data_IF_923318869808
#
_entry.id   IF_923318869808
#
_cell.length_a   1.000
_cell.length_b   1.000
_cell.length_c   1.000
_cell.angle_alpha   90.00
_cell.angle_beta   90.00
_cell.angle_gamma   90.00
#
_symmetry.space_group_name_H-M   'P 1'
#
loop_
_entity.id
_entity.type
_entity.pdbx_description
1 polymer ?
#
# COMPACT_ATOMS: atom_id res chain seq x y z
N UNK A 1 -8.93 -15.62 -14.01
CA UNK A 1 -8.84 -13.98 -14.24
C UNK A 1 -8.40 -13.97 -12.66
N UNK A 2 -6.91 -13.54 -12.37
CA UNK A 2 -6.16 -12.86 -11.53
C UNK A 2 -6.01 -11.45 -11.30
N UNK A 3 -7.04 -10.84 -10.42
CA UNK A 3 -7.09 -9.50 -10.24
C UNK A 3 -6.46 -8.44 -10.09
N UNK A 4 -4.88 -8.85 -9.01
CA UNK A 4 -3.60 -7.54 -8.76
C UNK A 4 -4.83 -7.20 -7.44
N UNK A 5 -4.38 -5.99 -7.47
CA UNK A 5 -4.41 -5.18 -6.52
C UNK A 5 -5.73 -3.92 -7.36
N UNK A 6 -7.37 -4.18 -6.79
CA UNK A 6 -8.00 -4.00 -8.45
C UNK A 6 -8.23 -2.29 -8.46
N UNK A 7 -7.83 -1.43 -7.08
CA UNK A 7 -8.08 -0.20 -6.92
C UNK A 7 -9.79 0.24 -6.12
N UNK A 8 -9.94 1.24 -6.30
CA UNK A 8 -11.10 2.08 -5.88
C UNK A 8 -11.95 2.41 -7.04
N UNK A 9 -12.97 2.43 -7.69
CA UNK A 9 -13.06 3.33 -8.76
C UNK A 9 -13.31 4.81 -8.56
N UNK A 10 -13.58 5.60 -8.96
CA UNK A 10 -13.78 7.41 -9.20
C UNK A 10 -12.17 7.86 -8.90
N UNK A 11 -11.18 7.49 -8.76
CA UNK A 11 -10.17 7.46 -8.27
C UNK A 11 -9.26 8.47 -9.00
N UNK A 12 -8.78 9.42 -9.09
CA UNK A 12 -7.87 10.59 -9.85
C UNK A 12 -6.88 10.04 -10.55
N UNK A 13 -7.38 10.54 -12.21
CA UNK A 13 -6.35 10.45 -13.11
C UNK A 13 -5.98 9.12 -13.32
N UNK A 14 -6.46 8.52 -12.57
CA UNK A 14 -6.96 6.66 -12.98
C UNK A 14 -8.07 5.96 -13.19
N UNK A 15 -8.21 5.14 -14.34
CA UNK A 15 -9.15 4.60 -15.19
C UNK A 15 -9.76 3.94 -14.34
N UNK A 16 -11.29 3.61 -13.67
CA UNK A 16 -12.11 2.90 -13.27
C UNK A 16 -11.29 1.08 -13.59
N UNK A 17 -11.36 0.15 -12.71
CA UNK A 17 -11.26 -1.56 -12.75
C UNK A 17 -12.16 -1.75 -13.83
N UNK A 18 -11.34 -2.38 -14.65
CA UNK A 18 -11.82 -3.00 -15.73
C UNK A 18 -13.01 -4.20 -15.27
N UNK A 19 -14.06 -3.71 -15.69
CA UNK A 19 -14.95 -5.45 -15.48
C UNK A 19 -15.28 -6.74 -16.21
N UNK A 20 -14.72 -7.80 -15.87
CA UNK A 20 -14.39 -8.93 -16.65
C UNK A 20 -16.38 -9.98 -16.61
N UNK A 21 -17.06 -10.25 -17.71
CA UNK A 21 -17.63 -10.54 -17.35
C UNK A 21 -17.93 -12.01 -16.86
N UNK A 22 -16.63 -12.69 -17.74
CA UNK A 22 -16.68 -14.12 -17.79
C UNK A 22 -15.18 -14.79 -17.04
N UNK A 23 -14.78 -15.83 -16.29
CA UNK A 23 -13.93 -16.70 -15.97
C UNK A 23 -14.61 -18.41 -15.12
N UNK A 24 -13.80 -19.10 -15.19
CA UNK A 24 -13.86 -20.37 -14.51
C UNK A 24 -13.37 -19.94 -13.27
N UNK A 25 -12.40 -19.45 -12.89
CA UNK A 25 -11.75 -19.17 -11.75
C UNK A 25 -11.11 -17.80 -11.50
N UNK A 26 -11.60 -17.17 -10.16
CA UNK A 26 -11.29 -15.71 -9.88
C UNK A 26 -10.17 -15.84 -8.57
N UNK A 27 -8.96 -15.23 -8.93
CA UNK A 27 -8.25 -15.21 -8.11
C UNK A 27 -8.65 -13.61 -7.28
N UNK A 28 -8.57 -13.22 -6.24
CA UNK A 28 -9.01 -11.90 -5.66
C UNK A 28 -8.07 -11.53 -4.71
N UNK A 29 -7.59 -10.01 -4.79
CA UNK A 29 -6.89 -9.58 -3.77
C UNK A 29 -8.05 -9.73 -2.55
N UNK A 30 -7.96 -9.39 -0.98
CA UNK A 30 -8.39 -9.49 -0.05
C UNK A 30 -7.90 -8.23 0.86
N UNK A 31 -7.56 -7.42 0.97
CA UNK A 31 -6.62 -6.87 1.27
C UNK A 31 -7.96 -5.59 2.48
N UNK A 32 -8.90 -5.24 2.13
CA UNK A 32 -10.06 -5.00 3.36
C UNK A 32 -11.26 -6.03 2.51
N UNK A 33 -10.68 -7.24 2.82
CA UNK A 33 -12.22 -7.86 2.89
C UNK A 33 -12.56 -7.68 4.20
N UNK A 34 -11.92 -7.19 5.11
CA UNK A 34 -13.73 -6.99 6.32
C UNK A 34 -13.62 -5.25 6.37
N UNK A 35 -13.30 -4.45 5.74
CA UNK A 35 -13.54 -3.32 5.94
C UNK A 35 -14.42 -2.13 4.85
N UNK A 36 -15.10 -1.50 5.44
CA UNK A 36 -15.36 -0.76 4.38
C UNK A 36 -15.07 0.73 4.42
N UNK A 37 -14.51 1.60 3.05
CA UNK A 37 -14.02 2.75 3.57
C UNK A 37 -14.94 3.60 3.86
N UNK A 38 -14.94 4.34 5.06
CA UNK A 38 -15.54 5.69 5.17
C UNK A 38 -15.25 6.81 4.91
N UNK A 39 -16.36 7.51 4.15
CA UNK A 39 -16.54 8.63 3.71
C UNK A 39 -15.04 8.90 2.68
N UNK A 40 -15.37 7.87 1.82
CA UNK A 40 -14.34 8.42 0.05
C UNK A 40 -15.02 9.93 -0.35
N UNK A 41 -16.04 10.31 -0.12
CA UNK A 41 -17.08 11.77 -0.62
C UNK A 41 -16.25 12.83 0.33
N UNK A 42 -15.38 12.38 0.98
CA UNK A 42 -14.87 13.62 1.90
C UNK A 42 -13.63 13.56 1.49
N UNK A 43 -12.92 12.66 1.36
CA UNK A 43 -10.57 12.91 1.18
C UNK A 43 -10.59 14.02 1.30
N UNK A 44 -10.76 14.96 0.31
CA UNK A 44 -10.45 16.45 -0.09
C UNK A 44 -10.78 17.10 0.95
N UNK A 45 -12.01 17.57 1.48
CA UNK A 45 -12.18 18.30 3.02
C UNK A 45 -11.31 17.81 4.23
N UNK A 46 -11.33 16.28 4.26
CA UNK A 46 -10.49 15.63 5.52
C UNK A 46 -8.71 16.10 5.56
N UNK A 47 -8.16 16.41 4.15
CA UNK A 47 -7.32 16.56 3.82
C UNK A 47 -7.07 18.04 4.01
N UNK A 48 -7.94 18.97 3.80
CA UNK A 48 -7.88 20.34 4.29
C UNK A 48 -8.14 21.06 5.52
N UNK A 49 -8.84 19.97 6.18
CA UNK A 49 -9.44 20.19 7.69
C UNK A 49 -8.10 19.75 8.18
N UNK A 50 -7.02 18.87 8.12
CA UNK A 50 -5.91 18.52 8.23
C UNK A 50 -4.78 19.66 8.63
N UNK A 51 -4.57 20.09 7.14
CA UNK A 51 -3.65 21.39 6.83
C UNK A 51 -4.18 22.33 7.12
N UNK A 52 -5.08 22.92 7.95
CA UNK A 52 -5.53 23.65 8.21
C UNK A 52 -5.03 23.70 9.87
N UNK A 53 -6.04 22.92 10.23
CA UNK A 53 -5.37 22.87 11.93
C UNK A 53 -3.95 22.44 12.73
N UNK A 54 -2.98 22.24 11.38
CA UNK A 54 -1.81 21.91 11.50
C UNK A 54 -0.93 23.17 11.09
N UNK A 55 -1.54 24.42 10.28
CA UNK A 55 -0.88 25.29 9.79
C UNK A 55 -0.61 26.35 11.38
N UNK A 56 -2.23 25.89 11.54
CA UNK A 56 -2.82 26.53 12.99
C UNK A 56 -2.08 26.71 13.77
N UNK A 57 -1.88 25.37 14.25
CA UNK A 57 -0.72 25.30 15.34
C UNK A 57 0.77 26.18 15.17
N UNK A 58 0.59 25.70 13.64
CA UNK A 58 2.32 26.61 13.42
C UNK A 58 3.32 25.61 13.22
N UNK A 59 2.86 24.14 13.25
CA UNK A 59 3.93 23.43 12.78
C UNK A 59 3.96 22.71 11.14
N UNK A 60 4.62 21.31 11.07
CA UNK A 60 4.52 20.96 9.71
C UNK A 60 3.69 19.72 9.29
N UNK A 61 3.06 19.49 8.49
CA UNK A 61 2.76 18.28 8.18
C UNK A 61 3.09 17.25 7.26
N UNK A 62 3.59 16.10 7.67
CA UNK A 62 4.34 15.09 7.26
C UNK A 62 3.58 14.17 6.99
N UNK A 63 3.94 14.06 5.79
CA UNK A 63 3.07 12.86 4.75
C UNK A 63 3.97 11.82 4.25
N UNK A 64 4.04 10.40 5.31
CA UNK A 64 4.36 8.93 5.02
C UNK A 64 3.65 8.83 3.66
N UNK A 65 4.52 8.16 2.63
CA UNK A 65 3.52 8.01 1.75
C UNK A 65 4.71 6.98 0.55
N UNK A 66 3.71 6.28 -0.31
CA UNK A 66 4.36 5.24 -1.63
C UNK A 66 4.65 6.63 -1.90
N UNK A 67 6.22 6.26 -2.76
CA UNK A 67 6.77 7.12 -4.04
C UNK A 67 5.78 7.20 -5.19
N UNK A 68 5.04 6.19 -5.19
CA UNK A 68 4.44 5.95 -6.89
C UNK A 68 3.07 5.80 -6.07
N UNK A 69 1.96 6.34 -7.01
CA UNK A 69 0.59 6.54 -6.82
C UNK A 69 0.66 7.31 -5.45
N UNK A 70 0.25 6.87 -4.59
CA UNK A 70 -0.06 7.79 -3.45
C UNK A 70 0.42 8.91 -3.34
N UNK A 71 1.98 9.25 -3.49
CA UNK A 71 2.43 10.70 -3.61
C UNK A 71 1.45 11.28 -4.94
N UNK A 72 1.03 10.70 -6.00
CA UNK A 72 0.31 11.39 -6.79
C UNK A 72 -1.09 12.03 -6.80
N UNK A 73 -1.24 11.03 -6.20
CA UNK A 73 -2.96 11.41 -5.34
C UNK A 73 -2.67 12.59 -4.51
N UNK A 74 -2.17 12.60 -4.04
CA UNK A 74 -1.58 13.89 -2.69
C UNK A 74 -1.62 15.02 -3.29
N UNK A 75 -0.66 14.67 -3.99
CA UNK A 75 -0.49 16.02 -5.31
C UNK A 75 -1.78 16.77 -6.12
N UNK A 76 -2.75 15.86 -6.61
CA UNK A 76 -4.05 16.29 -7.11
C UNK A 76 -4.81 16.96 -6.47
N UNK A 77 -5.24 15.94 -5.18
CA UNK A 77 -5.97 17.05 -3.99
C UNK A 77 -5.21 18.45 -3.38
N UNK A 78 -3.79 18.14 -3.32
CA UNK A 78 -3.28 19.39 -2.67
C UNK A 78 -3.89 20.60 -4.00
N UNK A 79 -3.34 20.40 -5.72
CA UNK A 79 -3.52 21.31 -6.43
C UNK A 79 -5.03 21.69 -6.47
N UNK A 80 -5.90 20.83 -6.30
CA UNK A 80 -7.32 21.01 -6.67
C UNK A 80 -7.52 22.13 -5.51
N UNK A 81 -6.97 21.71 -3.58
CA UNK A 81 -7.32 22.84 -3.52
C UNK A 81 -6.74 23.88 -3.57
N UNK A 82 -5.30 24.25 -4.23
CA UNK A 82 -4.38 25.10 -4.50
C UNK A 82 -5.58 25.91 -5.64
N UNK A 83 -6.39 25.16 -6.79
CA UNK A 83 -6.86 26.26 -7.46
C UNK A 83 -8.33 26.08 -7.20
N UNK A 84 -8.94 25.92 -5.53
CA UNK A 84 -9.88 26.30 -5.38
C UNK A 84 -9.38 27.67 -4.32
N UNK A 85 -8.71 27.76 -4.17
CA UNK A 85 -8.42 28.87 -3.07
C UNK A 85 -8.46 28.43 -2.03
N UNK A 86 -8.41 27.14 -1.67
CA UNK A 86 -8.49 26.41 -0.19
C UNK A 86 -7.26 25.67 0.29
N UNK A 87 -6.36 26.18 -0.30
CA UNK A 87 -4.92 26.02 -0.23
C UNK A 87 -4.09 27.51 0.25
N UNK A 88 -3.90 27.55 1.02
CA UNK A 88 -2.82 28.82 1.66
C UNK A 88 -1.45 28.79 0.34
N UNK A 89 -1.33 29.70 -0.32
CA UNK A 89 -0.38 30.01 -1.30
C UNK A 89 1.00 30.28 -0.54
N UNK A 90 1.20 30.29 1.06
CA UNK A 90 2.00 30.42 1.35
C UNK A 90 2.58 29.27 1.92
N UNK A 91 1.78 28.38 2.47
CA UNK A 91 2.30 26.96 2.27
C UNK A 91 3.17 26.33 1.29
N UNK A 92 4.07 26.13 1.67
CA UNK A 92 5.55 25.23 0.89
C UNK A 92 5.02 23.54 0.62
N UNK A 93 4.73 23.05 -0.19
CA UNK A 93 4.85 21.87 -0.32
C UNK A 93 6.30 21.16 -1.00
N UNK A 94 6.84 20.34 -0.05
CA UNK A 94 7.86 18.93 -0.81
C UNK A 94 7.63 17.85 -0.84
N UNK A 95 8.19 17.35 -2.04
CA UNK A 95 8.25 15.92 -2.33
C UNK A 95 10.13 15.50 -1.16
N UNK A 96 10.28 14.80 -0.89
CA UNK A 96 11.39 14.45 -0.45
C UNK A 96 11.74 12.87 -0.66
N UNK A 97 11.82 12.75 -1.33
CA UNK A 97 11.89 11.26 -2.36
C UNK A 97 12.29 11.14 -3.78
N UNK A 98 13.87 11.31 -3.78
CA UNK A 98 14.14 11.39 -5.34
C UNK A 98 13.56 9.66 -6.29
N UNK A 99 12.95 9.37 -5.69
CA UNK A 99 11.98 8.07 -6.40
C UNK A 99 10.72 8.46 -6.57
N UNK A 100 10.15 9.07 -5.31
CA UNK A 100 8.80 9.98 -5.74
C UNK A 100 9.03 11.09 -6.48
N UNK A 101 10.03 11.86 -6.90
CA UNK A 101 10.01 12.87 -7.79
C UNK A 101 10.47 12.38 -9.22
N UNK A 102 11.14 11.38 -9.28
CA UNK A 102 10.94 10.36 -10.64
C UNK A 102 9.63 9.70 -11.01
N UNK A 103 9.13 9.36 -10.46
CA UNK A 103 7.67 8.86 -10.48
C UNK A 103 6.60 9.82 -11.04
N UNK A 104 6.62 10.90 -10.06
CA UNK A 104 5.78 11.77 -10.98
C UNK A 104 6.20 12.31 -12.08
N UNK A 105 7.42 12.62 -12.49
CA UNK A 105 8.08 13.15 -13.51
C UNK A 105 7.35 11.88 -15.06
N UNK A 106 7.79 10.78 -14.56
CA UNK A 106 7.03 9.51 -15.14
C UNK A 106 5.78 9.67 -15.39
N UNK A 107 4.68 9.67 -14.34
CA UNK A 107 3.44 9.89 -14.32
C UNK A 107 2.68 11.36 -15.50
N UNK A 108 3.42 12.52 -15.47
CA UNK A 108 3.67 13.63 -15.84
C UNK A 108 3.90 13.23 -17.56
N UNK A 109 4.99 12.69 -18.12
CA UNK A 109 5.21 12.41 -19.23
C UNK A 109 4.10 11.17 -19.69
N UNK A 110 3.67 10.51 -19.64
CA UNK A 110 2.75 9.82 -19.44
C UNK A 110 1.03 9.95 -19.19
N UNK A 111 0.83 11.03 -19.29
CA UNK A 111 -0.55 12.33 -19.10
C UNK A 111 -1.79 11.72 -20.07
N UNK A 112 -1.27 10.41 -21.14
CA UNK A 112 -1.89 10.04 -22.40
C UNK A 112 -2.78 8.58 -21.64
N UNK A 113 -2.62 8.20 -20.57
CA UNK A 113 -3.28 7.24 -19.76
C UNK A 113 -3.98 7.52 -18.61
N UNK A 114 -3.81 8.50 -18.51
CA UNK A 114 -5.48 9.01 -17.24
C UNK A 114 -6.51 9.17 -17.61
N UNK A 115 -7.58 8.97 -17.01
CA UNK A 115 -8.82 9.27 -17.07
C UNK A 115 -9.21 10.13 -17.96
N UNK A 116 -10.72 10.51 -18.42
CA UNK A 116 -11.23 11.48 -19.68
C UNK A 116 -11.26 12.42 -19.32
N UNK A 117 -11.24 12.39 -17.88
CA UNK A 117 -12.03 14.25 -16.81
C UNK A 117 -10.90 14.63 -17.03
N UNK A 118 -9.68 14.20 -16.20
CA UNK A 118 -8.18 14.78 -16.08
C UNK A 118 -8.16 14.94 -17.13
N UNK A 119 -7.60 14.17 -18.62
CA UNK A 119 -7.33 14.48 -19.88
C UNK A 119 -7.83 15.70 -20.23
N UNK A 120 -8.68 15.63 -20.47
CA UNK A 120 -9.71 17.25 -20.30
C UNK A 120 -8.90 18.37 -20.00
N UNK A 121 -8.57 18.10 -18.37
CA UNK A 121 -8.06 19.27 -17.63
C UNK A 121 -6.72 19.51 -18.14
N UNK A 122 -5.65 18.44 -18.67
CA UNK A 122 -4.57 18.43 -19.26
C UNK A 122 -4.45 19.18 -20.22
N UNK A 123 -5.48 19.30 -21.42
CA UNK A 123 -5.75 19.76 -22.48
C UNK A 123 -5.78 21.19 -22.60
N UNK A 124 -6.46 21.96 -21.35
CA UNK A 124 -6.69 22.86 -21.13
C UNK A 124 -4.96 23.83 -20.65
N UNK A 125 -3.99 23.29 -20.81
CA UNK A 125 -2.57 23.53 -20.24
C UNK A 125 -2.40 23.46 -18.36
N UNK A 126 -3.92 22.67 -17.65
CA UNK A 126 -3.60 22.63 -16.11
C UNK A 126 -2.77 20.95 -16.03
N UNK A 127 -1.90 21.07 -15.58
CA UNK A 127 -1.40 19.46 -15.41
C UNK A 127 -1.67 19.34 -13.04
N UNK A 128 -2.30 18.01 -13.65
CA UNK A 128 -3.00 17.81 -11.92
C UNK A 128 -2.11 17.26 -10.91
N UNK A 129 -0.75 17.31 -11.52
CA UNK A 129 0.67 16.71 -10.21
C UNK A 129 1.61 18.47 -10.43
N UNK A 130 0.80 19.28 -10.62
CA UNK A 130 1.93 20.46 -10.49
C UNK A 130 0.98 21.11 -9.95
N UNK A 131 1.77 21.93 -8.99
CA UNK A 131 1.12 23.43 -7.97
C UNK A 131 2.44 24.40 -8.10
N UNK A 132 2.25 26.22 -8.05
CA UNK A 132 2.99 26.75 -8.09
C UNK A 132 4.10 26.54 -6.66
N UNK A 133 3.69 26.32 -5.75
CA UNK A 133 4.47 26.11 -4.54
C UNK A 133 4.88 24.43 -4.26
N UNK A 134 5.11 24.15 -5.24
CA UNK A 134 5.46 23.16 -4.94
C UNK A 134 6.96 22.62 -5.62
N UNK A 135 7.80 22.10 -4.15
CA UNK A 135 9.17 21.91 -4.28
C UNK A 135 9.50 20.84 -4.24
N UNK A 136 10.97 20.63 -4.95
CA UNK A 136 11.21 18.95 -5.25
C UNK A 136 13.30 19.18 -4.30
N UNK A 137 12.85 18.15 -3.40
CA UNK A 137 14.26 17.96 -2.33
C UNK A 137 15.36 16.96 -3.25
N UNK A 138 15.94 17.16 -4.10
CA UNK A 138 16.97 15.95 -4.56
C UNK A 138 17.91 15.75 -4.05
N UNK A 139 18.85 16.33 -3.33
CA UNK A 139 20.04 15.91 -3.03
C UNK A 139 19.54 15.62 -1.08
N UNK A 140 20.75 15.07 -0.74
CA UNK A 140 20.54 15.08 0.71
C UNK A 140 20.74 16.00 1.56
N UNK A 141 21.39 16.92 0.95
CA UNK A 141 21.71 18.65 1.41
C UNK A 141 19.94 19.34 2.03
N UNK A 142 19.47 19.24 0.92
CA UNK A 142 18.01 19.62 0.55
C UNK A 142 17.29 19.26 1.73
N UNK A 143 17.15 17.71 1.77
CA UNK A 143 16.17 17.08 2.79
C UNK A 143 17.12 17.70 4.39
N UNK A 144 18.33 17.83 4.07
CA UNK A 144 18.97 17.97 5.88
C UNK A 144 17.87 19.48 5.80
N UNK A 145 18.34 20.37 5.09
CA UNK A 145 17.80 21.64 5.50
C UNK A 145 16.02 21.52 5.72
N UNK A 146 15.16 20.72 5.44
CA UNK A 146 14.07 20.63 5.47
C UNK A 146 13.86 20.28 7.01
N UNK A 147 14.40 19.64 7.47
CA UNK A 147 15.01 19.26 9.11
C UNK A 147 14.76 20.19 10.12
N UNK A 148 15.11 21.61 9.27
CA UNK A 148 15.13 22.56 10.36
C UNK A 148 14.12 23.44 9.85
N UNK A 149 12.74 23.17 8.90
CA UNK A 149 12.06 24.17 8.60
C UNK A 149 10.87 23.76 9.65
N UNK A 150 9.85 24.77 10.84
CA UNK A 150 9.19 24.93 11.82
C UNK A 150 7.83 25.34 11.99
N UNK A 151 7.52 25.12 10.44
CA UNK A 151 6.24 25.43 9.84
C UNK A 151 5.41 25.96 9.01
N UNK A 152 4.36 25.71 8.64
CA UNK A 152 3.89 26.18 7.00
C UNK A 152 4.73 25.49 5.93
N UNK A 153 5.09 24.08 6.34
CA UNK A 153 5.06 22.99 5.50
C UNK A 153 4.67 21.89 5.75
N UNK A 154 4.24 21.45 3.84
CA UNK A 154 3.94 19.92 3.92
C UNK A 154 5.00 19.09 3.30
N UNK A 155 5.17 17.80 3.74
CA UNK A 155 6.91 17.60 3.70
C UNK A 155 6.15 16.16 3.10
N UNK A 156 6.27 15.56 2.05
CA UNK A 156 5.89 14.26 1.35
C UNK A 156 6.93 13.69 1.32
N UNK A 157 7.52 12.26 1.96
CA UNK A 157 8.40 11.79 2.04
C UNK A 157 8.41 9.96 1.99
N UNK A 158 9.25 9.25 1.48
CA UNK A 158 8.89 7.66 1.27
C UNK A 158 9.71 7.21 2.27
N UNK A 159 9.78 6.24 2.96
CA UNK A 159 8.49 5.15 2.48
C UNK A 159 7.33 5.03 3.19
N UNK A 160 6.58 4.72 2.84
CA UNK A 160 4.96 5.13 3.46
C UNK A 160 4.41 4.48 4.57
N UNK A 161 5.18 3.68 4.88
CA UNK A 161 5.35 2.81 6.05
C UNK A 161 6.25 3.16 7.14
N UNK A 162 7.22 4.02 6.52
CA UNK A 162 8.06 4.62 7.91
C UNK A 162 9.44 3.49 8.26
N UNK A 163 9.46 2.52 7.49
CA UNK A 163 10.43 1.60 7.39
C UNK A 163 11.62 2.05 7.28
N UNK A 164 11.57 2.83 6.20
CA UNK A 164 12.74 3.01 6.21
C UNK A 164 12.75 4.61 4.91
N UNK A 165 14.18 5.32 4.13
CA UNK A 165 14.18 6.26 3.85
C UNK A 165 14.45 8.00 4.56
N UNK A 166 14.28 8.81 3.76
CA UNK A 166 14.57 10.12 4.12
C UNK A 166 13.00 10.14 5.23
N UNK A 167 11.83 9.90 5.19
CA UNK A 167 10.77 9.85 5.91
C UNK A 167 11.22 9.72 7.68
N UNK A 168 12.37 8.60 8.12
CA UNK A 168 13.14 8.55 9.02
C UNK A 168 13.65 9.87 9.72
N UNK A 169 14.39 10.44 9.24
CA UNK A 169 14.44 11.53 9.71
C UNK A 169 13.57 12.75 9.88
N UNK A 170 12.86 13.01 8.80
CA UNK A 170 11.14 13.46 9.11
C UNK A 170 10.59 13.47 10.73
N UNK A 171 10.94 12.32 10.94
CA UNK A 171 9.39 11.69 11.60
C UNK A 171 10.66 11.72 13.25
N UNK A 172 12.08 11.84 13.19
CA UNK A 172 12.98 11.96 14.54
C UNK A 172 12.65 13.61 14.87
N UNK A 173 12.61 14.53 13.59
CA UNK A 173 12.96 15.86 14.07
C UNK A 173 10.85 16.56 13.81
N UNK A 174 9.95 15.94 13.93
CA UNK A 174 8.78 15.96 14.08
C UNK A 174 8.24 15.46 14.81
N UNK A 175 7.95 14.28 15.74
CA UNK A 175 7.56 12.94 16.01
C UNK A 175 7.00 13.89 17.68
N UNK A 176 8.41 14.52 18.23
CA UNK A 176 8.07 15.15 19.49
C UNK A 176 7.49 16.36 19.52
N UNK A 177 7.18 16.96 18.46
CA UNK A 177 6.90 18.59 18.43
C UNK A 177 4.99 18.65 17.92
N UNK A 178 4.78 18.82 19.47
CA UNK A 178 3.26 18.79 19.90
C UNK A 178 2.52 19.87 18.46
N UNK A 179 3.19 21.01 17.72
CA UNK A 179 2.83 21.81 16.67
C UNK A 179 2.18 20.90 15.59
N UNK A 180 3.18 19.82 15.26
CA UNK A 180 3.64 19.07 14.25
C UNK A 180 1.98 18.24 13.82
N UNK A 181 2.02 17.36 12.80
CA UNK A 181 0.95 16.91 12.43
C UNK A 181 1.78 15.55 11.59
N UNK A 182 1.33 14.23 11.75
CA UNK A 182 1.51 12.79 10.91
C UNK A 182 0.41 12.46 10.23
N UNK A 183 0.30 12.52 8.87
CA UNK A 183 -0.60 11.92 8.28
C UNK A 183 -0.18 11.32 7.56
N UNK A 184 -1.18 10.12 7.72
CA UNK A 184 -1.10 8.44 7.01
C UNK A 184 -2.23 8.49 6.30
N UNK A 185 -2.00 8.30 4.94
CA UNK A 185 -2.13 8.19 3.68
C UNK A 185 -1.96 7.03 3.18
N UNK A 186 -1.86 5.26 3.79
CA UNK A 186 -2.11 4.15 3.24
C UNK A 186 -1.98 3.02 4.34
N UNK A 187 -2.25 1.75 3.68
CA UNK A 187 -2.36 0.93 4.52
C UNK A 187 -0.65 0.99 5.59
N UNK A 188 -1.11 0.50 6.92
CA UNK A 188 0.20 0.32 7.90
C UNK A 188 -0.18 -1.35 8.20
N UNK A 189 1.23 -2.18 7.97
CA UNK A 189 1.42 -3.30 7.88
C UNK A 189 2.04 -3.85 9.24
N UNK A 190 1.38 -4.76 9.68
CA UNK A 190 1.81 -5.10 11.46
C UNK A 190 3.39 -5.43 11.66
N UNK A 191 3.92 -4.83 12.92
CA UNK A 191 5.21 -4.45 12.78
C UNK A 191 6.17 -3.54 12.83
N UNK A 192 5.28 -2.90 11.31
CA UNK A 192 6.07 -1.59 11.11
C UNK A 192 6.16 -0.26 12.03
N UNK A 193 6.97 0.59 11.58
CA UNK A 193 7.18 1.57 12.56
C UNK A 193 5.97 2.65 12.38
N UNK A 194 5.34 2.47 10.91
CA UNK A 194 3.97 3.61 10.87
C UNK A 194 2.49 3.28 11.34
N UNK A 195 2.66 1.59 11.96
CA UNK A 195 1.64 1.04 12.31
C UNK A 195 1.68 1.36 13.96
N UNK A 196 2.73 1.19 14.45
CA UNK A 196 2.93 1.38 15.79
C UNK A 196 2.72 3.12 16.33
N UNK A 197 3.13 3.67 15.25
CA UNK A 197 2.68 5.33 15.90
C UNK A 197 1.27 5.22 15.51
N UNK A 198 0.19 4.61 14.55
CA UNK A 198 -0.71 4.65 14.68
C UNK A 198 -1.67 3.97 15.75
N UNK A 199 -1.08 3.06 16.29
CA UNK A 199 -1.86 2.64 17.71
C UNK A 199 -1.53 3.34 18.69
N UNK A 200 -0.72 3.93 18.74
CA UNK A 200 -0.42 5.09 19.82
C UNK A 200 0.66 4.80 20.30
N UNK A 201 1.58 4.25 20.19
CA UNK A 201 3.03 4.21 21.02
C UNK A 201 3.07 5.90 21.37
N UNK A 202 3.48 5.82 22.86
CA UNK A 202 4.33 7.04 23.04
C UNK A 202 5.71 7.24 23.12
N UNK A 203 6.32 5.87 22.61
CA UNK A 203 7.48 6.43 22.40
C UNK A 203 7.93 5.03 21.26
N UNK A 204 8.74 5.39 20.25
CA UNK A 204 9.20 4.68 19.30
C UNK A 204 10.59 4.98 19.22
N UNK A 205 11.41 3.57 18.01
CA UNK A 205 12.88 3.56 18.38
C UNK A 205 13.23 4.26 16.45
N UNK A 206 13.91 5.20 16.46
CA UNK A 206 14.22 5.73 14.90
C UNK A 206 15.65 5.96 15.14
N UNK A 207 16.47 5.51 14.38
CA UNK A 207 17.94 5.02 14.21
C UNK A 207 18.38 5.10 15.48
N UNK A 208 17.87 3.92 16.35
CA UNK A 208 18.47 3.43 17.28
C UNK A 208 18.24 4.52 18.76
N UNK A 209 17.60 5.66 18.46
CA UNK A 209 17.17 6.31 19.80
C UNK A 209 15.76 6.54 19.65
N UNK A 210 15.36 6.84 20.77
CA UNK A 210 13.80 6.79 21.35
C UNK A 210 13.37 8.46 21.08
N UNK A 211 12.40 7.97 20.20
CA UNK A 211 11.79 9.65 19.97
C UNK A 211 10.05 9.28 20.61
N UNK A 212 10.44 10.42 21.39
CA UNK A 212 8.95 10.52 22.09
C UNK A 212 7.65 11.51 21.13
N UNK A 213 6.68 10.41 21.12
CA UNK A 213 5.47 10.83 20.13
C UNK A 213 4.31 12.07 20.79
N UNK A 214 4.12 13.23 20.13
CA UNK A 214 3.68 14.11 21.09
C UNK A 214 3.29 15.31 19.91
N UNK A 215 3.27 14.77 18.57
CA UNK A 215 2.90 15.48 17.34
C UNK A 215 1.56 14.51 17.07
N UNK A 216 0.63 15.42 16.61
CA UNK A 216 -0.85 14.61 16.40
C UNK A 216 -1.22 13.45 15.16
N UNK A 217 -1.65 12.74 15.08
CA UNK A 217 -1.01 11.49 14.36
C UNK A 217 -2.80 11.12 13.88
N UNK A 218 -2.83 11.40 12.55
CA UNK A 218 -3.76 11.20 11.32
C UNK A 218 -3.93 9.84 10.45
N UNK A 219 -4.87 9.83 9.81
CA UNK A 219 -4.85 8.98 9.41
C UNK A 219 -6.26 9.20 8.08
N UNK A 220 -5.74 9.14 6.73
CA UNK A 220 -6.86 9.34 5.46
C UNK A 220 -7.08 7.70 5.11
N UNK A 221 -8.08 7.23 4.94
CA UNK A 221 -8.16 5.74 4.54
C UNK A 221 -8.39 5.87 2.90
N UNK A 222 -9.30 7.05 2.81
CA UNK A 222 -9.30 7.18 1.70
C UNK A 222 -8.28 7.26 0.22
N UNK A 223 -7.43 7.33 0.84
CA UNK A 223 -6.20 7.14 0.00
C UNK A 223 -5.59 6.15 -0.05
N UNK A 224 -6.46 4.84 0.36
CA UNK A 224 -5.37 3.79 -0.15
C UNK A 224 -6.10 3.20 -1.82
N UNK A 225 -5.28 2.66 -2.35
CA UNK A 225 -5.03 1.75 -3.64
C UNK A 225 -5.69 0.46 -3.67
N UNK A 226 -6.44 0.04 -2.49
CA UNK A 226 -7.17 -1.35 -2.54
C UNK A 226 -8.46 -0.93 -2.58
N UNK A 227 -9.65 -2.02 -3.54
CA UNK A 227 -11.30 -1.60 -3.19
C UNK A 227 -11.48 -2.43 -1.54
N UNK A 228 -12.47 -1.72 -0.96
CA UNK A 228 -12.48 -2.07 0.11
C UNK A 228 -14.48 -3.35 -0.09
N UNK A 229 -14.53 -3.95 1.02
CA UNK A 229 -15.23 -5.26 0.84
C UNK A 229 -16.96 -4.83 -0.13
N UNK A 230 -17.24 -3.59 -0.12
CA UNK A 230 -18.29 -3.02 -1.45
C UNK A 230 -17.33 -3.39 -2.51
N UNK A 231 -16.42 -3.01 -2.99
CA UNK A 231 -15.82 -2.57 -3.87
C UNK A 231 -15.81 -4.08 -4.59
N UNK A 232 -15.10 -4.78 -4.04
CA UNK A 232 -14.64 -6.11 -3.89
C UNK A 232 -15.79 -6.94 -4.30
N UNK A 233 -16.38 -6.95 -3.33
CA UNK A 233 -17.96 -7.61 -3.99
C UNK A 233 -18.90 -7.13 -5.14
N UNK A 234 -19.19 -5.63 -5.58
CA UNK A 234 -19.47 -5.21 -6.54
C UNK A 234 -18.75 -5.65 -7.77
N UNK A 235 -17.38 -5.73 -8.24
CA UNK A 235 -16.54 -6.02 -8.79
C UNK A 235 -16.50 -7.70 -9.28
N UNK A 236 -16.72 -8.30 -8.38
CA UNK A 236 -17.23 -9.97 -8.49
C UNK A 236 -18.76 -9.80 -8.85
N UNK A 237 -19.85 -9.62 -8.58
CA UNK A 237 -20.87 -9.57 -8.98
C UNK A 237 -21.07 -9.60 -10.27
N UNK A 238 -20.03 -8.43 -11.00
CA UNK A 238 -20.62 -8.44 -12.53
C UNK A 238 -19.82 -9.71 -13.27
N UNK A 239 -19.95 -10.82 -13.13
CA UNK A 239 -19.68 -11.55 -13.59
C UNK A 239 -20.53 -12.54 -14.20
N UNK A 240 -21.08 -12.34 -15.25
CA UNK A 240 -22.16 -12.89 -15.79
C UNK A 240 -22.29 -14.60 -15.44
N UNK A 241 -21.02 -15.47 -16.22
CA UNK A 241 -20.72 -16.58 -15.80
C UNK A 241 -20.13 -16.65 -13.84
N UNK A 242 -21.10 -17.56 -13.35
CA UNK A 242 -21.09 -17.75 -12.29
C UNK A 242 -19.76 -17.94 -12.19
N UNK A 243 -18.68 -18.13 -11.42
CA UNK A 243 -17.16 -18.68 -11.46
C UNK A 243 -17.39 -20.04 -10.61
N UNK A 244 -16.45 -20.42 -10.79
CA UNK A 244 -16.67 -22.31 -10.22
C UNK A 244 -15.83 -22.12 -9.08
N UNK A 245 -15.23 -21.49 -8.43
CA UNK A 245 -14.15 -21.00 -7.33
C UNK A 245 -13.59 -19.66 -7.17
N UNK A 246 -13.65 -19.35 -5.98
CA UNK A 246 -12.53 -17.57 -5.97
C UNK A 246 -11.42 -18.38 -4.80
N UNK A 247 -10.40 -17.93 -5.19
CA UNK A 247 -9.19 -18.23 -4.39
C UNK A 247 -8.91 -16.85 -3.92
N UNK A 248 -8.90 -16.52 -2.34
CA UNK A 248 -8.76 -15.45 -1.96
C UNK A 248 -7.25 -14.92 -1.47
N UNK A 249 -6.70 -13.93 -1.58
CA UNK A 249 -5.33 -13.89 -1.71
C UNK A 249 -5.04 -12.35 -1.56
N UNK A 250 -3.39 -11.76 -1.07
CA UNK A 250 -3.34 -10.75 -0.53
C UNK A 250 -4.19 -9.91 0.41
N UNK A 251 -3.91 -10.47 1.65
CA UNK A 251 -4.98 -9.77 3.06
C UNK A 251 -4.64 -10.42 4.29
N UNK A 252 -5.39 -10.11 5.29
CA UNK A 252 -4.88 -10.88 6.61
C UNK A 252 -5.77 -11.80 6.79
N UNK A 253 -5.28 -12.68 7.52
CA UNK A 253 -6.57 -13.98 7.22
C UNK A 253 -7.86 -13.83 8.25
N UNK A 254 -8.11 -12.67 8.85
CA UNK A 254 -9.37 -12.14 9.16
C UNK A 254 -10.52 -11.51 8.02
N UNK A 255 -9.55 -10.83 7.50
CA UNK A 255 -10.24 -9.92 6.22
C UNK A 255 -10.47 -11.00 5.06
N UNK A 256 -9.94 -12.13 4.92
CA UNK A 256 -9.95 -13.07 3.84
C UNK A 256 -11.17 -14.18 3.99
N UNK A 257 -11.26 -14.43 5.62
CA UNK A 257 -12.28 -15.49 6.02
C UNK A 257 -13.55 -14.40 6.49
N UNK A 258 -13.57 -13.07 6.62
CA UNK A 258 -14.82 -12.39 6.70
C UNK A 258 -15.80 -12.26 5.22
N UNK A 259 -14.69 -11.94 4.43
CA UNK A 259 -14.85 -11.77 2.57
C UNK A 259 -15.42 -13.17 2.01
N UNK A 260 -14.49 -13.87 2.55
CA UNK A 260 -15.60 -15.78 1.98
C UNK A 260 -16.77 -16.38 2.56
N UNK A 261 -16.56 -15.38 3.76
CA UNK A 261 -18.39 -15.75 4.56
C UNK A 261 -18.94 -14.80 3.53
N UNK A 262 -18.90 -13.68 3.01
CA UNK A 262 -19.70 -12.88 2.55
C UNK A 262 -20.14 -13.43 1.19
N UNK A 263 -19.00 -13.68 0.23
CA UNK A 263 -18.86 -13.67 -1.08
C UNK A 263 -20.01 -15.87 -0.97
N UNK A 264 -19.78 -16.88 0.17
CA UNK A 264 -20.94 -17.54 0.07
C UNK A 264 -22.34 -17.22 0.75
N UNK A 265 -22.38 -16.44 1.19
CA UNK A 265 -24.02 -15.92 1.91
C UNK A 265 -24.38 -15.34 0.93
N UNK A 266 -23.94 -13.53 -0.06
CA UNK A 266 -24.44 -13.29 -1.28
C UNK A 266 -24.18 -14.00 -2.93
N UNK A 267 -23.92 -14.89 -2.42
CA UNK A 267 -23.45 -15.23 -4.08
C UNK A 267 -23.31 -16.80 -4.43
N UNK A 268 -23.61 -17.73 -3.22
CA UNK A 268 -23.12 -18.91 -3.30
C UNK A 268 -22.02 -19.59 -4.02
N UNK A 269 -21.05 -18.91 -3.70
CA UNK A 269 -19.70 -19.25 -4.47
C UNK A 269 -19.02 -19.76 -3.17
N UNK A 270 -18.29 -21.08 -4.37
CA UNK A 270 -17.16 -22.01 -3.47
C UNK A 270 -15.72 -21.26 -3.15
N UNK A 271 -15.27 -20.96 -2.26
CA UNK A 271 -14.30 -19.85 -1.61
C UNK A 271 -13.30 -20.59 -1.48
N UNK A 272 -12.02 -20.09 -1.54
CA UNK A 272 -10.50 -20.90 -1.06
C UNK A 272 -9.76 -20.09 -0.23
N UNK A 273 -9.37 -19.94 0.75
CA UNK A 273 -7.87 -18.72 1.06
C UNK A 273 -6.87 -19.82 1.10
N UNK A 274 -6.00 -20.00 -0.09
CA UNK A 274 -4.50 -21.42 -0.28
C UNK A 274 -3.98 -20.67 0.91
N UNK A 275 -2.97 -21.67 1.63
CA UNK A 275 -2.28 -22.02 2.25
C UNK A 275 -0.65 -21.34 1.46
N UNK A 276 0.29 -20.68 1.94
CA UNK A 276 1.43 -20.51 1.22
C UNK A 276 1.69 -21.87 0.93
N UNK A 277 2.26 -21.84 -0.07
CA UNK A 277 2.51 -23.02 -1.32
C UNK A 277 1.51 -24.70 -1.38
N UNK A 278 0.30 -23.96 -0.48
CA UNK A 278 -0.92 -24.81 -1.82
C UNK A 278 -1.22 -24.95 -2.80
N UNK A 279 -0.56 -26.35 -4.10
CA UNK A 279 -1.17 -26.06 -4.98
C UNK A 279 -2.56 -26.57 -5.75
N UNK A 280 -3.30 -25.65 -6.85
CA UNK A 280 -4.63 -25.90 -7.29
C UNK A 280 -4.26 -26.26 -8.85
N UNK A 281 -5.20 -27.69 -8.97
CA UNK A 281 -5.05 -27.78 -10.01
C UNK A 281 -6.48 -27.14 -10.94
N UNK A 282 -6.30 -26.63 -12.09
CA UNK A 282 -7.63 -25.36 -12.82
C UNK A 282 -8.06 -26.69 -13.52
N UNK A 283 -9.38 -26.87 -13.22
CA UNK A 283 -10.16 -27.56 -14.78
C UNK A 283 -11.04 -27.03 -15.39
N UNK A 284 -10.17 -26.82 -17.05
CA UNK A 284 -10.96 -26.30 -17.88
C UNK A 284 -12.05 -27.12 -17.66
N UNK A 285 -13.56 -27.16 -18.13
CA UNK A 285 -14.43 -27.97 -18.60
C UNK A 285 -14.65 -28.82 -19.78
N UNK A 286 -13.53 -29.39 -19.69
CA UNK A 286 -13.70 -30.61 -20.47
C UNK A 286 -13.84 -32.20 -19.69
N UNK A 287 -14.99 -32.84 -19.61
CA UNK A 287 -15.19 -34.15 -19.10
C UNK A 287 -13.90 -34.38 -19.00
N UNK A 288 -13.20 -35.16 -18.03
CA UNK A 288 -11.88 -35.97 -17.71
C UNK A 288 -11.43 -35.97 -16.53
N UNK A 289 -11.78 -36.80 -15.52
CA UNK A 289 -11.70 -37.91 -14.63
C UNK A 289 -10.18 -36.76 -13.56
N UNK A 290 -10.75 -36.37 -12.60
CA UNK A 290 -9.42 -36.10 -11.48
C UNK A 290 -8.51 -37.11 -11.75
N UNK A 291 -7.26 -36.91 -12.22
CA UNK A 291 -6.06 -37.74 -11.70
C UNK A 291 -4.93 -36.77 -11.37
N UNK A 292 -4.93 -36.98 -10.08
CA UNK A 292 -3.62 -36.42 -9.52
C UNK A 292 -2.06 -37.04 -10.17
N UNK A 293 -1.85 -36.07 -11.09
CA UNK A 293 -0.50 -36.65 -11.62
C UNK A 293 0.70 -36.55 -10.75
N UNK A 294 1.57 -37.62 -10.99
CA UNK A 294 2.65 -37.14 -10.04
C UNK A 294 3.64 -36.12 -11.30
N UNK A 295 4.35 -35.01 -10.29
CA UNK A 295 5.20 -34.36 -10.96
C UNK A 295 6.41 -35.14 -11.96
N UNK A 296 6.26 -34.73 -12.94
CA UNK A 296 7.14 -34.58 -13.96
C UNK A 296 7.94 -33.23 -14.75
N UNK A 297 8.70 -32.78 -14.15
CA UNK A 297 9.27 -30.82 -14.69
C UNK A 297 9.94 -31.73 -16.34
N UNK A 298 8.86 -30.73 -17.46
CA UNK A 298 9.24 -30.73 -18.53
C UNK A 298 10.60 -29.35 -18.68
N UNK A 299 11.70 -30.19 -18.78
CA UNK A 299 12.92 -29.02 -18.41
C UNK A 299 12.89 -28.63 -20.09
N UNK A 300 12.36 -26.71 -20.04
CA UNK A 300 13.64 -26.08 -21.10
C UNK A 300 13.65 -24.35 -20.97
N UNK A 301 15.04 -24.63 -20.61
CA UNK A 301 15.94 -23.08 -20.16
C UNK A 301 15.75 -22.70 -18.70
N UNK A 302 16.57 -23.35 -18.07
CA UNK A 302 16.71 -22.56 -16.67
C UNK A 302 17.13 -21.13 -16.62
N UNK A 303 16.92 -20.13 -16.52
CA UNK A 303 17.16 -18.87 -15.98
C UNK A 303 17.69 -18.67 -14.25
N UNK A 304 19.59 -18.37 -14.47
CA UNK A 304 19.98 -19.16 -13.13
C UNK A 304 19.21 -18.23 -12.30
N UNK A 305 18.55 -17.15 -12.20
CA UNK A 305 17.91 -16.15 -11.75
C UNK A 305 16.90 -17.00 -11.13
N UNK A 306 16.13 -17.64 -11.95
CA UNK A 306 14.57 -18.54 -11.37
C UNK A 306 15.37 -19.54 -10.49
N UNK A 307 16.43 -20.25 -10.44
CA UNK A 307 16.95 -21.13 -9.92
C UNK A 307 17.41 -21.31 -8.40
N UNK A 308 17.87 -19.38 -8.71
CA UNK A 308 18.49 -19.23 -7.56
C UNK A 308 17.19 -19.01 -6.57
N UNK A 309 16.13 -18.11 -6.68
CA UNK A 309 14.95 -17.42 -6.37
C UNK A 309 13.59 -18.62 -5.87
N UNK A 310 14.06 -19.84 -6.84
CA UNK A 310 13.50 -21.27 -6.13
C UNK A 310 14.22 -21.89 -5.01
N UNK A 311 15.54 -21.71 -4.70
CA UNK A 311 16.81 -22.81 -3.48
C UNK A 311 16.17 -21.31 -2.66
N UNK A 312 16.37 -20.23 -2.84
CA UNK A 312 16.11 -19.25 -1.97
C UNK A 312 14.48 -19.50 -1.07
N UNK A 313 13.40 -19.71 -1.97
CA UNK A 313 12.19 -19.59 -1.58
C UNK A 313 11.92 -21.35 -0.95
N UNK A 314 12.55 -22.34 -1.02
CA UNK A 314 12.66 -23.15 -0.89
C UNK A 314 13.40 -23.60 0.85
N UNK A 315 14.76 -23.10 0.98
CA UNK A 315 15.46 -23.16 2.05
C UNK A 315 14.13 -22.09 3.50
N UNK A 316 14.16 -20.79 2.63
CA UNK A 316 12.84 -20.38 3.71
C UNK A 316 11.35 -20.55 4.27
N UNK A 317 11.41 -21.61 3.16
CA UNK A 317 9.87 -22.77 3.68
C UNK A 317 10.51 -23.40 4.50
N UNK A 318 11.89 -24.00 4.53
CA UNK A 318 11.78 -24.88 5.71
C UNK A 318 12.17 -24.51 6.86
N UNK A 319 13.13 -23.38 7.05
CA UNK A 319 13.19 -22.18 8.20
C UNK A 319 12.04 -22.49 8.56
N UNK A 320 11.08 -21.48 7.43
CA UNK A 320 9.40 -20.92 8.32
C UNK A 320 8.78 -21.96 9.24
N UNK A 321 8.80 -23.53 8.56
CA UNK A 321 8.08 -24.84 8.73
C UNK A 321 8.92 -24.90 10.35
N UNK A 322 10.31 -24.89 10.36
CA UNK A 322 11.08 -25.47 11.14
C UNK A 322 10.72 -24.39 13.06
N UNK A 323 10.18 -22.92 12.41
CA UNK A 323 10.20 -22.18 13.25
C UNK A 323 8.96 -22.10 13.90
N UNK A 324 8.03 -22.54 13.07
CA UNK A 324 6.74 -22.70 13.71
C UNK A 324 6.29 -23.82 14.33
N UNK A 325 6.86 -24.87 14.08
CA UNK A 325 7.30 -26.01 14.73
C UNK A 325 7.46 -26.47 16.27
N UNK A 326 8.76 -25.28 16.43
CA UNK A 326 9.81 -25.18 17.60
C UNK A 326 8.75 -24.33 18.60
N UNK A 327 8.21 -23.49 17.78
CA UNK A 327 7.21 -22.69 18.51
C UNK A 327 6.51 -23.02 19.76
N UNK A 328 5.40 -24.20 18.79
CA UNK A 328 4.37 -25.15 18.95
C UNK A 328 4.60 -25.92 20.20
N UNK A 329 6.19 -26.34 19.67
CA UNK A 329 6.72 -27.20 20.73
C UNK A 329 7.73 -26.36 21.69
N UNK A 330 7.33 -25.47 21.89
CA UNK A 330 8.47 -24.58 23.17
C UNK A 330 9.76 -24.64 22.68
N UNK A 331 10.60 -25.37 21.81
CA UNK A 331 12.06 -25.62 21.27
C UNK A 331 12.73 -24.15 21.44
N UNK A 332 12.54 -23.62 21.86
CA UNK A 332 13.54 -22.09 21.37
C UNK A 332 14.69 -22.23 21.53
N UNK A 333 15.39 -22.92 22.23
CA UNK A 333 17.00 -23.32 22.16
C UNK A 333 17.40 -23.91 21.10
N UNK A 334 16.99 -24.83 20.76
CA UNK A 334 17.01 -26.15 19.68
C UNK A 334 16.79 -25.21 18.32
N UNK A 335 15.83 -23.86 18.02
CA UNK A 335 15.69 -23.43 16.86
C UNK A 335 16.59 -22.14 17.05
N UNK A 336 17.14 -21.50 18.22
CA UNK A 336 18.55 -20.30 17.93
C UNK A 336 19.59 -21.35 17.54
N UNK A 337 20.24 -22.66 18.27
CA UNK A 337 21.23 -23.29 17.61
C UNK A 337 21.09 -23.29 16.36
N UNK A 338 19.74 -24.15 15.54
CA UNK A 338 19.95 -24.13 14.26
C UNK A 338 19.64 -23.09 13.56
N UNK A 339 19.43 -21.95 13.77
CA UNK A 339 19.57 -20.85 12.92
C UNK A 339 21.00 -19.87 12.86
N UNK A 340 21.83 -20.00 14.43
CA UNK A 340 23.16 -19.86 14.41
C UNK A 340 23.95 -20.36 13.10
N UNK A 341 23.87 -21.91 13.53
CA UNK A 341 24.22 -22.69 12.28
C UNK A 341 24.37 -22.88 10.76
N UNK A 342 23.15 -22.28 10.76
CA UNK A 342 22.51 -21.65 9.31
C UNK A 342 22.92 -20.32 8.69
N UNK A 343 22.86 -19.30 10.02
CA UNK A 343 23.73 -17.92 9.64
C UNK A 343 25.31 -18.54 9.51
N UNK A 344 26.19 -19.45 9.98
CA UNK A 344 27.36 -19.49 9.62
C UNK A 344 28.00 -20.62 8.30
N UNK A 345 27.09 -20.29 7.33
CA UNK A 345 27.11 -20.92 6.15
C UNK A 345 26.70 -19.83 5.08
N UNK A 346 26.36 -18.76 5.95
CA UNK A 346 26.13 -17.22 4.94
C UNK A 346 27.40 -16.17 5.01
#
# INVERSE_FOLDING_TARGET
>A
VYSGDLGQEDQPFIKDPTFIENADYVIMESTYGDRFHKDVLNRLEKLKIIIDETMKKGGNLIVPAFAVERTQDLLYDLNELYVRGELDKNIDVYIDSPLAIAATEIFKQNSHLFDDETMNFVNKGFHPLELPNLKYSRSQEDSMQLNMVKGRTIIISASGMCEAGRIKHHLKHNLWRPESTILFVGYQAEGTLGRKILDGEKIVTIHSEQVTVKADIRQIEAYSSHADQAGLMSWLKKYDGTPKKVFLVHGEEKAQQTLAELIKKEMNLATVIPQWLEEYQLDADTTSEEKVLPFHLVSTATNQALEAEELYLQLRMKLNRFYQESITGNKYAELIEKLNKVSSYL
#
